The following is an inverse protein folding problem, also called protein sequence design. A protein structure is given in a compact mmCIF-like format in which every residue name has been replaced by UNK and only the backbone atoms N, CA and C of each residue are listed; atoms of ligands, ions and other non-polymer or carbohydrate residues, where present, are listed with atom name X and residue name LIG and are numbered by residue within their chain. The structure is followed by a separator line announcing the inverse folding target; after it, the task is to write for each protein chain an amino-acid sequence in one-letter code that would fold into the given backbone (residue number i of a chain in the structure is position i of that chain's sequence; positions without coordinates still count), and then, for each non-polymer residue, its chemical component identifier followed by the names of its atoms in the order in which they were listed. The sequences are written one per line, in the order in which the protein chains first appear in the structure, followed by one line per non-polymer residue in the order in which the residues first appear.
data_IF_941021111974
#
_entry.id   IF_941021111974
#
_cell.length_a   1.000
_cell.length_b   1.000
_cell.length_c   1.000
_cell.angle_alpha   90.00
_cell.angle_beta   90.00
_cell.angle_gamma   90.00
#
_symmetry.space_group_name_H-M   'P 1'
#
loop_
_entity.id
_entity.type
_entity.pdbx_description
1 polymer ?
#
# COMPACT_ATOMS: atom_id res chain seq x y z
N UNK A 1 -22.79 21.34 30.22
CA UNK A 1 -22.46 20.13 30.40
C UNK A 1 -21.60 20.26 28.91
N UNK A 2 -20.07 20.37 29.03
CA UNK A 2 -19.50 20.44 27.83
C UNK A 2 -19.35 18.72 27.60
N UNK A 3 -19.32 18.61 26.12
CA UNK A 3 -19.03 17.25 25.49
C UNK A 3 -17.91 16.58 25.51
N UNK A 4 -18.16 15.71 26.34
CA UNK A 4 -17.58 14.80 26.89
C UNK A 4 -17.05 13.64 25.72
N UNK A 5 -16.31 14.48 24.99
CA UNK A 5 -15.66 13.92 23.73
C UNK A 5 -15.24 12.51 23.87
N UNK A 6 -15.98 11.20 23.06
CA UNK A 6 -15.88 9.70 23.28
C UNK A 6 -14.59 9.67 22.69
N UNK A 7 -14.21 9.15 23.93
CA UNK A 7 -12.67 8.44 24.21
C UNK A 7 -12.45 7.09 23.30
N UNK A 8 -11.58 7.54 21.80
CA UNK A 8 -10.83 6.78 20.93
C UNK A 8 -10.51 5.06 21.98
N UNK A 9 -11.00 4.00 21.34
CA UNK A 9 -10.06 2.79 22.13
C UNK A 9 -8.78 3.00 21.66
N UNK A 10 -7.82 1.91 21.73
CA UNK A 10 -6.97 1.51 21.50
C UNK A 10 -6.65 0.91 20.04
N UNK A 11 -7.47 -0.24 19.48
CA UNK A 11 -7.56 -0.57 18.60
C UNK A 11 -8.03 0.70 17.14
N UNK A 12 -8.71 1.46 17.80
CA UNK A 12 -8.85 2.70 16.64
C UNK A 12 -7.92 3.71 16.38
N UNK A 13 -7.12 3.28 17.65
CA UNK A 13 -5.87 4.53 17.27
C UNK A 13 -5.13 4.07 16.50
N UNK A 14 -4.61 2.63 16.79
CA UNK A 14 -3.67 1.36 15.91
C UNK A 14 -4.15 1.76 14.74
N UNK A 15 -5.47 2.01 14.08
CA UNK A 15 -5.94 1.80 13.02
C UNK A 15 -5.71 3.20 12.50
N UNK A 16 -5.49 4.47 12.74
CA UNK A 16 -5.06 5.75 12.17
C UNK A 16 -3.56 5.77 12.00
N UNK A 17 -2.62 4.69 12.34
CA UNK A 17 -1.27 4.40 12.14
C UNK A 17 -1.51 4.15 10.45
N UNK A 18 -0.17 5.47 9.69
CA UNK A 18 0.00 5.64 8.04
C UNK A 18 0.82 4.51 7.96
N UNK A 19 1.44 3.75 8.63
CA UNK A 19 2.37 2.69 8.19
C UNK A 19 2.69 2.19 9.66
N UNK A 20 3.01 0.70 9.69
CA UNK A 20 3.43 -0.38 10.36
C UNK A 20 4.66 0.05 11.38
N UNK A 21 5.84 0.81 10.59
CA UNK A 21 6.60 1.77 11.36
C UNK A 21 6.31 2.84 12.37
N UNK A 22 5.32 3.57 11.99
CA UNK A 22 4.47 4.66 12.67
C UNK A 22 3.78 3.79 13.95
N UNK A 23 2.82 2.59 13.31
CA UNK A 23 2.38 2.08 14.46
C UNK A 23 2.94 1.72 15.63
N UNK A 24 4.49 0.90 15.55
CA UNK A 24 5.23 0.29 16.18
C UNK A 24 6.36 1.45 17.25
N UNK A 25 5.91 2.47 16.40
CA UNK A 25 7.27 3.65 17.24
C UNK A 25 5.86 4.62 18.29
N UNK A 26 4.52 4.68 17.43
CA UNK A 26 3.77 5.07 18.41
C UNK A 26 3.07 4.04 19.97
N UNK A 27 3.02 3.20 19.44
CA UNK A 27 2.91 1.67 20.24
C UNK A 27 3.95 2.23 21.44
N UNK A 28 5.41 2.24 21.26
CA UNK A 28 6.55 1.87 22.30
C UNK A 28 6.11 3.51 23.05
N UNK A 29 5.69 4.86 22.51
CA UNK A 29 4.99 6.42 22.91
C UNK A 29 4.43 6.21 23.93
N UNK A 30 3.49 5.39 23.73
CA UNK A 30 1.87 4.78 24.47
C UNK A 30 1.79 5.18 25.66
N UNK A 31 3.08 5.32 27.01
CA UNK A 31 3.32 4.64 27.96
C UNK A 31 3.28 6.18 28.85
N UNK A 32 2.47 6.58 30.11
CA UNK A 32 3.15 7.41 30.64
C UNK A 32 4.77 7.95 31.01
N UNK A 33 5.48 7.36 31.54
CA UNK A 33 7.01 7.99 31.31
C UNK A 33 7.57 8.75 29.96
N UNK A 34 7.18 8.41 28.57
CA UNK A 34 7.54 9.51 27.25
C UNK A 34 6.89 10.67 27.51
N UNK A 35 5.99 10.78 28.41
CA UNK A 35 4.96 12.51 28.12
C UNK A 35 5.46 12.97 29.44
N UNK A 36 5.72 14.46 29.35
CA UNK A 36 4.79 15.56 29.97
C UNK A 36 4.24 16.59 29.64
N UNK A 37 3.90 17.51 30.66
CA UNK A 37 2.96 18.37 30.36
C UNK A 37 1.73 18.30 29.41
N UNK A 38 0.97 16.94 29.79
CA UNK A 38 0.05 16.24 28.94
C UNK A 38 -1.57 16.81 29.45
N UNK A 39 -1.84 16.94 28.37
CA UNK A 39 -3.69 18.20 28.70
C UNK A 39 -4.78 17.26 28.13
N UNK A 40 -6.11 17.64 27.99
CA UNK A 40 -7.30 17.63 27.87
C UNK A 40 -8.22 18.54 28.10
N UNK A 41 -8.64 19.32 26.95
CA UNK A 41 -9.86 20.58 27.01
C UNK A 41 -10.25 20.70 25.63
N UNK A 42 -11.05 21.42 25.81
CA UNK A 42 -11.88 21.64 24.20
C UNK A 42 -11.87 20.73 22.66
N UNK A 43 -11.99 19.79 23.12
CA UNK A 43 -12.19 19.03 22.25
C UNK A 43 -10.56 18.33 21.75
N UNK A 44 -9.50 18.92 22.20
CA UNK A 44 -8.20 18.51 22.16
C UNK A 44 -7.43 17.91 23.24
N UNK A 45 -6.34 17.33 23.00
CA UNK A 45 -5.38 16.69 23.82
C UNK A 45 -3.60 17.03 23.18
N UNK A 46 -2.96 17.02 24.31
CA UNK A 46 -1.73 17.36 24.27
C UNK A 46 -0.29 17.03 24.87
N UNK A 47 0.55 17.15 24.74
CA UNK A 47 1.99 16.69 25.93
C UNK A 47 3.35 16.65 24.83
N UNK A 48 3.92 16.81 25.88
CA UNK A 48 5.33 17.05 25.82
C UNK A 48 6.33 15.46 25.25
N UNK A 49 6.73 14.78 24.25
CA UNK A 49 6.99 13.73 24.21
C UNK A 49 8.46 13.81 24.20
N UNK A 50 9.02 12.84 25.06
CA UNK A 50 10.85 13.17 24.98
C UNK A 50 11.40 11.64 24.22
N UNK A 51 11.63 11.79 23.28
CA UNK A 51 12.48 10.79 22.29
C UNK A 51 13.47 10.15 23.30
N UNK A 52 14.01 9.17 22.90
CA UNK A 52 15.55 8.55 23.68
C UNK A 52 16.72 9.25 23.17
N UNK A 53 16.86 10.12 22.78
CA UNK A 53 17.79 11.15 22.12
C UNK A 53 17.57 12.15 22.88
N UNK A 54 16.70 12.62 24.06
CA UNK A 54 16.51 13.48 24.92
C UNK A 54 15.49 14.41 24.02
N UNK A 55 15.47 14.63 23.12
CA UNK A 55 14.43 15.79 22.06
C UNK A 55 13.23 15.77 22.84
N UNK A 56 12.44 16.72 22.73
CA UNK A 56 11.42 16.65 23.30
C UNK A 56 10.65 17.42 22.06
N UNK A 57 9.46 16.92 21.76
CA UNK A 57 8.75 17.26 20.74
C UNK A 57 7.05 17.89 21.29
N UNK A 58 6.79 19.07 20.81
CA UNK A 58 5.26 18.99 21.45
C UNK A 58 4.31 18.70 20.46
N UNK A 59 3.34 18.13 20.85
CA UNK A 59 2.18 17.30 20.18
C UNK A 59 0.60 17.85 20.89
N UNK A 60 -0.04 18.18 19.61
CA UNK A 60 -1.39 19.01 19.73
C UNK A 60 -2.34 17.71 18.69
N UNK A 61 -3.42 17.37 19.35
CA UNK A 61 -4.55 16.40 18.31
C UNK A 61 -5.69 16.94 18.60
N UNK A 62 -6.36 17.14 17.81
CA UNK A 62 -7.82 17.67 17.62
C UNK A 62 -8.10 16.19 17.77
N UNK A 63 -9.20 16.03 19.09
CA UNK A 63 -10.19 14.77 18.78
C UNK A 63 -11.57 14.90 18.07
N UNK A 64 -12.22 16.26 17.59
CA UNK A 64 -13.24 16.64 16.96
C UNK A 64 -13.05 16.84 15.56
N UNK A 65 -11.80 16.55 15.11
CA UNK A 65 -11.71 16.70 13.35
C UNK A 65 -10.00 16.14 13.41
N UNK A 66 -9.81 15.53 12.13
CA UNK A 66 -8.56 14.83 12.20
C UNK A 66 -7.45 15.80 11.87
N UNK A 67 -6.90 16.51 12.94
CA UNK A 67 -5.61 17.59 12.95
C UNK A 67 -5.00 16.99 13.86
N UNK A 68 -3.66 16.60 13.07
CA UNK A 68 -2.66 16.41 14.03
C UNK A 68 -1.65 17.00 13.96
N UNK A 69 -1.14 17.89 15.17
CA UNK A 69 0.28 18.67 14.94
C UNK A 69 1.09 18.48 15.94
N UNK A 70 2.63 18.37 15.21
CA UNK A 70 3.39 18.00 16.28
C UNK A 70 4.81 18.50 15.31
N UNK A 71 5.88 19.48 16.12
CA UNK A 71 7.02 19.84 15.83
C UNK A 71 8.10 18.78 15.58
N UNK A 72 7.74 17.47 15.43
CA UNK A 72 8.87 16.40 14.97
C UNK A 72 9.08 16.56 13.65
N UNK A 73 10.50 16.30 12.41
CA UNK A 73 10.66 16.17 11.83
C UNK A 73 10.31 15.08 10.43
N UNK A 74 9.15 14.04 11.39
CA UNK A 74 8.57 13.01 10.67
C UNK A 74 7.63 13.96 9.61
N UNK A 75 7.36 12.97 8.72
CA UNK A 75 6.11 13.87 7.65
C UNK A 75 4.78 12.85 7.54
N UNK A 76 4.65 11.82 8.08
CA UNK A 76 3.61 10.94 8.41
C UNK A 76 2.68 11.30 9.22
N UNK A 77 1.25 11.54 9.18
CA UNK A 77 0.09 12.17 9.52
C UNK A 77 -0.56 11.40 10.04
N UNK A 78 -0.71 10.62 11.19
CA UNK A 78 -0.62 10.85 12.27
C UNK A 78 0.80 10.52 12.46
N UNK A 79 1.78 11.50 12.90
CA UNK A 79 3.24 10.82 13.32
C UNK A 79 3.40 9.94 14.48
N UNK A 80 4.91 9.22 14.67
CA UNK A 80 4.48 8.07 15.91
C UNK A 80 4.13 9.35 17.26
N UNK A 81 4.98 10.43 17.33
CA UNK A 81 4.30 11.26 18.70
C UNK A 81 2.58 11.72 18.85
N UNK A 82 2.04 11.94 17.86
CA UNK A 82 0.77 11.86 17.94
C UNK A 82 -0.65 11.12 18.08
N UNK A 83 0.19 9.73 17.34
CA UNK A 83 0.13 8.27 17.80
C UNK A 83 0.02 7.81 19.17
N UNK A 84 1.42 8.12 19.64
CA UNK A 84 1.81 7.63 21.22
C UNK A 84 0.76 8.81 21.97
N UNK A 85 0.56 9.93 21.98
CA UNK A 85 -0.17 10.70 22.46
C UNK A 85 -1.60 10.53 22.67
N UNK A 86 -2.35 9.83 21.57
CA UNK A 86 -3.89 9.32 21.24
C UNK A 86 -3.82 7.79 22.23
N UNK A 87 -2.77 7.27 22.32
CA UNK A 87 -2.60 5.83 22.70
C UNK A 87 -2.61 6.11 24.39
N UNK A 88 -1.84 6.90 24.92
CA UNK A 88 -1.75 7.10 26.21
C UNK A 88 -3.41 7.61 26.52
N UNK A 89 -3.77 8.66 25.60
CA UNK A 89 -5.15 8.98 26.62
C UNK A 89 -6.26 7.67 26.46
N UNK A 90 -5.87 6.96 25.29
CA UNK A 90 -6.89 5.56 25.57
C UNK A 90 -6.37 4.50 26.59
N UNK A 91 -5.33 4.84 26.95
CA UNK A 91 -5.06 3.37 27.70
C UNK A 91 -4.74 4.00 29.18
N UNK A 92 -4.25 4.97 29.32
CA UNK A 92 -4.39 5.62 31.11
C UNK A 92 -4.82 6.94 30.65
N UNK A 93 -6.34 7.29 31.15
CA UNK A 93 -7.14 8.51 30.83
C UNK A 93 -7.01 9.28 32.09
N UNK A 94 -6.23 8.56 33.24
CA UNK A 94 -5.59 9.04 34.34
C UNK A 94 -4.49 10.13 34.20
N UNK A 95 -3.68 9.38 33.54
CA UNK A 95 -2.47 10.23 33.00
C UNK A 95 -2.16 11.28 32.25
N UNK A 96 -3.51 12.19 32.07
CA UNK A 96 -4.04 13.38 31.37
C UNK A 96 -5.43 14.00 32.20
N UNK A 97 -4.52 14.99 32.78
CA UNK A 97 -5.79 15.56 32.99
C UNK A 97 -6.52 16.78 31.98
N UNK A 98 -7.82 17.20 32.77
CA UNK A 98 -8.20 18.08 32.25
C UNK A 98 -7.78 19.54 32.65
N UNK A 99 -7.50 20.02 32.08
CA UNK A 99 -6.81 21.69 31.48
C UNK A 99 -7.42 22.36 30.91
N UNK A 100 -7.24 23.81 30.86
CA UNK A 100 -7.27 24.70 29.53
C UNK A 100 -6.20 24.34 28.67
N UNK A 101 -6.66 24.58 27.38
CA UNK A 101 -5.29 24.44 26.09
C UNK A 101 -4.86 25.60 26.16
N UNK A 102 -3.29 25.58 26.00
CA UNK A 102 -2.44 25.96 26.27
C UNK A 102 -2.20 27.02 24.90
N UNK A 103 -1.91 28.46 25.12
CA UNK A 103 -1.87 28.78 23.47
C UNK A 103 -1.01 28.34 22.52
N UNK A 104 -0.18 27.82 22.91
CA UNK A 104 1.20 26.96 21.91
C UNK A 104 0.21 26.08 21.13
N UNK A 105 -0.51 25.51 21.86
CA UNK A 105 -1.46 23.96 21.21
C UNK A 105 -2.90 24.91 20.72
N UNK A 106 -3.45 25.56 20.92
CA UNK A 106 -4.50 26.74 20.56
C UNK A 106 -3.73 26.95 18.93
N UNK A 107 -2.51 27.61 18.90
CA UNK A 107 -2.48 28.04 17.96
C UNK A 107 -1.93 27.53 16.90
N UNK A 108 -1.49 26.21 17.09
CA UNK A 108 -1.23 25.03 16.17
C UNK A 108 -2.36 24.23 15.23
N UNK A 109 -2.89 24.39 16.20
CA UNK A 109 -4.88 23.47 16.27
C UNK A 109 -5.38 24.39 15.09
N UNK A 110 -5.39 26.13 14.92
CA UNK A 110 -6.04 27.45 14.71
C UNK A 110 -4.99 27.27 12.79
N UNK A 111 -3.62 26.97 13.03
CA UNK A 111 -3.01 26.93 11.87
C UNK A 111 -3.11 25.60 11.00
N UNK A 112 -3.51 24.49 11.83
CA UNK A 112 -4.18 23.24 11.02
C UNK A 112 -5.39 23.09 10.50
N UNK A 113 -6.08 23.92 11.17
CA UNK A 113 -7.46 24.08 10.39
C UNK A 113 -8.05 24.81 9.34
N UNK A 114 -6.85 25.92 9.50
CA UNK A 114 -6.42 26.85 8.22
C UNK A 114 -5.90 26.13 6.84
N UNK A 115 -5.38 25.55 7.11
CA UNK A 115 -3.85 24.86 6.38
C UNK A 115 -5.21 23.43 5.16
N UNK A 116 -6.10 23.66 5.62
CA UNK A 116 -7.21 22.58 4.81
C UNK A 116 -7.79 23.57 3.49
N UNK A 117 -7.44 24.89 3.29
CA UNK A 117 -8.01 25.75 2.19
C UNK A 117 -6.74 26.67 1.17
N UNK A 118 -5.83 25.43 1.25
CA UNK A 118 -5.21 26.13 0.19
C UNK A 118 -3.98 25.13 -0.65
N UNK A 119 -4.39 24.49 -1.86
CA UNK A 119 -3.66 24.19 -2.82
C UNK A 119 -3.07 25.37 -3.19
N UNK A 120 -1.63 24.95 -3.24
CA UNK A 120 -0.35 26.00 -3.60
C UNK A 120 0.89 25.33 -3.59
N UNK A 121 1.97 24.64 -4.51
CA UNK A 121 2.95 24.41 -4.48
C UNK A 121 3.73 25.61 -4.23
N UNK A 122 4.85 25.41 -3.87
CA UNK A 122 6.03 26.81 -4.14
C UNK A 122 6.95 26.14 -4.79
N UNK A 123 8.15 26.71 -5.56
CA UNK A 123 9.34 25.82 -6.65
C UNK A 123 10.35 25.99 -5.25
N UNK A 124 11.45 25.20 -5.48
CA UNK A 124 12.80 24.93 -4.63
C UNK A 124 13.63 25.34 -5.89
N UNK A 125 13.99 26.68 -5.32
CA UNK A 125 14.82 27.33 -5.66
C UNK A 125 16.44 27.66 -5.02
N UNK A 126 17.59 27.21 -5.43
CA UNK A 126 18.82 26.81 -4.29
C UNK A 126 19.12 25.95 -4.80
N UNK A 127 20.44 26.21 -5.81
CA UNK A 127 21.71 26.88 -5.92
C UNK A 127 22.71 26.16 -5.21
N UNK A 128 23.47 25.48 -5.81
CA UNK A 128 24.30 24.51 -5.44
C UNK A 128 26.13 25.75 -5.74
N UNK A 129 26.45 26.13 -4.38
CA UNK A 129 28.00 26.72 -4.66
C UNK A 129 28.59 25.62 -4.23
N UNK A 130 29.68 25.87 -5.36
CA UNK A 130 31.13 25.36 -5.73
C UNK A 130 31.90 25.60 -4.25
N UNK A 131 32.71 25.01 -4.05
CA UNK A 131 34.04 24.81 -3.18
C UNK A 131 34.66 23.88 -3.21
N UNK A 132 35.56 23.84 -4.48
CA UNK A 132 37.33 23.89 -4.47
C UNK A 132 38.25 22.83 -3.56
N UNK A 133 38.82 21.44 -4.35
CA UNK A 133 39.95 20.91 -4.24
C UNK A 133 41.13 22.07 -3.54
N UNK A 134 41.82 21.09 -2.93
CA UNK A 134 43.33 21.16 -2.94
C UNK A 134 43.62 20.12 -2.12
N UNK A 135 44.80 20.38 -2.87
CA UNK A 135 46.22 19.06 -2.98
C UNK A 135 46.72 19.25 -1.28
N UNK A 136 47.00 18.12 -0.85
CA UNK A 136 48.47 18.27 -0.29
C UNK A 136 48.53 16.95 0.49
N UNK A 137 49.90 16.34 0.34
CA UNK A 137 50.80 15.22 0.96
C UNK A 137 50.50 14.12 1.16
N UNK A 138 51.35 13.17 1.02
CA UNK A 138 51.40 11.65 1.46
C UNK A 138 53.18 12.02 2.48
N UNK A 139 53.05 10.65 3.35
CA UNK A 139 53.72 9.63 3.83
C UNK A 139 53.91 8.86 3.96
N UNK A 140 54.12 7.08 3.55
CA UNK A 140 54.78 6.11 3.72
C UNK A 140 54.01 5.25 5.08
N UNK A 141 53.95 3.82 4.80
CA UNK A 141 54.50 2.71 5.85
C UNK A 141 53.83 1.51 5.40
N UNK A 142 54.55 0.56 4.58
CA UNK A 142 54.90 -0.57 4.04
C UNK A 142 54.10 -1.65 4.51
N UNK A 143 53.67 -2.86 4.01
CA UNK A 143 53.81 -4.28 3.82
C UNK A 143 52.91 -4.83 3.65
N UNK A 144 52.30 -6.30 3.28
CA UNK A 144 53.37 -6.89 2.18
C UNK A 144 52.30 -7.89 2.12
N UNK A 145 52.68 -8.62 0.50
CA UNK A 145 51.82 -9.82 0.36
C UNK A 145 50.11 -10.11 -0.14
N UNK A 146 50.11 -10.66 -0.61
CA UNK A 146 50.43 -11.64 -2.40
C UNK A 146 49.60 -12.26 -3.04
N UNK A 147 50.39 -12.08 -3.92
CA UNK A 147 49.15 -13.27 -4.77
C UNK A 147 48.22 -13.15 -6.20
N UNK A 148 49.54 -13.53 -7.31
CA UNK A 148 49.56 -13.00 -8.97
C UNK A 148 48.24 -14.29 -9.29
N UNK A 149 47.44 -14.13 -10.17
CA UNK A 149 47.59 -15.19 -11.48
C UNK A 149 46.97 -14.86 -12.52
N UNK A 150 47.84 -14.81 -13.71
CA UNK A 150 48.07 -14.53 -14.95
C UNK A 150 47.02 -14.24 -15.77
N UNK A 151 46.95 -13.13 -16.58
CA UNK A 151 46.22 -13.60 -17.79
C UNK A 151 44.61 -13.46 -18.38
N UNK A 152 44.18 -12.73 -19.36
CA UNK A 152 44.83 -12.44 -20.92
C UNK A 152 43.64 -10.73 -21.38
N UNK A 153 44.48 -9.91 -21.67
CA UNK A 153 43.76 -8.60 -22.57
C UNK A 153 43.87 -9.40 -24.19
N UNK A 154 42.59 -9.40 -24.75
CA UNK A 154 42.24 -8.86 -26.14
C UNK A 154 41.46 -8.08 -26.66
N UNK A 155 42.45 -6.90 -27.35
CA UNK A 155 42.06 -5.74 -27.82
C UNK A 155 41.03 -5.32 -28.62
N UNK A 156 40.37 -4.09 -28.53
CA UNK A 156 39.63 -3.77 -29.87
C UNK A 156 38.60 -2.67 -30.02
N UNK A 157 38.66 -2.01 -29.77
CA UNK A 157 37.69 -0.30 -30.53
C UNK A 157 36.33 0.20 -29.62
N UNK A 158 36.84 1.32 -29.39
CA UNK A 158 35.90 2.69 -29.42
C UNK A 158 35.84 2.85 -30.39
N UNK A 159 34.75 3.27 -30.25
CA UNK A 159 33.94 4.10 -31.36
C UNK A 159 32.50 5.25 -30.51
N UNK A 160 32.65 5.99 -30.30
CA UNK A 160 31.95 6.94 -29.65
C UNK A 160 30.47 7.14 -30.53
N UNK A 161 29.33 7.30 -29.42
CA UNK A 161 28.24 7.35 -30.60
C UNK A 161 26.61 7.43 -29.54
N UNK A 162 26.67 8.84 -28.63
CA UNK A 162 25.34 9.18 -28.71
C UNK A 162 24.12 8.15 -28.12
N UNK A 163 23.67 8.63 -26.44
CA UNK A 163 22.94 8.31 -26.00
C UNK A 163 21.29 9.16 -25.78
N UNK A 164 20.51 8.50 -27.06
CA UNK A 164 19.13 9.56 -27.35
C UNK A 164 18.81 9.52 -26.36
N UNK A 165 18.64 10.47 -25.16
CA UNK A 165 17.88 10.74 -24.31
C UNK A 165 16.15 10.48 -24.38
N UNK A 166 15.60 9.52 -23.34
CA UNK A 166 14.11 9.14 -23.66
C UNK A 166 13.53 10.04 -23.71
N UNK A 167 13.26 10.42 -24.68
CA UNK A 167 11.65 11.00 -25.43
C UNK A 167 10.47 10.01 -25.70
N UNK A 168 9.52 10.42 -24.98
CA UNK A 168 8.12 9.52 -24.90
C UNK A 168 7.65 9.65 -26.52
N UNK A 169 7.70 9.07 -27.27
CA UNK A 169 7.66 8.65 -28.32
C UNK A 169 5.93 7.92 -28.09
N UNK A 170 4.96 8.71 -28.52
CA UNK A 170 3.47 8.60 -28.41
C UNK A 170 3.43 7.27 -29.90
N UNK A 171 2.71 6.24 -29.17
CA UNK A 171 3.09 5.38 -29.72
C UNK A 171 1.21 5.13 -30.39
N UNK A 172 1.42 5.54 -31.64
CA UNK A 172 0.27 5.15 -32.68
C UNK A 172 -0.24 3.77 -32.53
N UNK A 173 -1.54 3.55 -32.65
CA UNK A 173 -2.68 3.07 -32.30
C UNK A 173 -2.31 1.32 -32.65
N UNK A 174 -2.11 0.32 -31.57
CA UNK A 174 -1.05 -0.59 -31.94
C UNK A 174 -1.99 -1.77 -33.07
N UNK A 175 -1.20 -2.19 -33.74
CA UNK A 175 -1.82 -3.08 -34.96
C UNK A 175 -3.10 -4.27 -34.43
N UNK A 176 -4.22 -4.10 -34.88
CA UNK A 176 -5.08 -4.88 -34.19
C UNK A 176 -4.52 -6.50 -34.47
N UNK A 177 -4.36 -7.13 -35.50
CA UNK A 177 -3.48 -8.24 -35.59
C UNK A 177 -2.82 -8.72 -34.17
N UNK A 178 -1.40 -8.01 -34.06
CA UNK A 178 -0.33 -8.23 -33.59
C UNK A 178 -0.93 -8.42 -31.94
N UNK A 179 -2.08 -7.37 -31.42
CA UNK A 179 -2.45 -7.53 -30.82
C UNK A 179 -3.51 -8.79 -30.14
N UNK A 180 -3.45 -9.48 -30.69
CA UNK A 180 -4.71 -11.16 -30.65
C UNK A 180 -3.82 -11.76 -30.80
N UNK A 181 -2.51 -11.94 -31.21
CA UNK A 181 -1.30 -12.81 -31.63
C UNK A 181 -0.30 -12.63 -30.06
N UNK A 182 -0.17 -11.59 -29.81
CA UNK A 182 0.57 -11.28 -28.05
C UNK A 182 -0.98 -11.68 -27.40
N UNK A 183 -2.14 -11.72 -27.28
CA UNK A 183 -3.34 -11.97 -26.36
C UNK A 183 -3.17 -13.87 -26.12
N UNK A 184 -3.04 -14.36 -26.97
CA UNK A 184 -3.23 -15.86 -27.75
C UNK A 184 -1.76 -16.41 -27.06
N UNK A 185 -0.69 -15.80 -27.22
CA UNK A 185 0.21 -16.57 -26.84
C UNK A 185 0.89 -16.55 -25.23
N UNK A 186 0.08 -14.89 -24.75
CA UNK A 186 0.12 -15.12 -23.06
C UNK A 186 -0.70 -16.03 -22.69
N UNK A 187 -2.18 -16.39 -23.14
CA UNK A 187 -3.28 -17.70 -23.11
C UNK A 187 -2.29 -18.93 -23.34
N UNK A 188 -1.69 -19.00 -24.23
CA UNK A 188 -0.92 -20.28 -24.23
C UNK A 188 -0.04 -20.14 -23.12
N UNK A 189 0.78 -19.40 -22.77
CA UNK A 189 1.96 -19.72 -21.23
C UNK A 189 0.89 -19.83 -19.85
N UNK A 190 -0.21 -18.71 -19.92
CA UNK A 190 -0.89 -19.36 -18.84
C UNK A 190 -1.78 -20.90 -18.78
N UNK A 191 -1.90 -20.85 -19.88
CA UNK A 191 -2.57 -22.40 -19.73
C UNK A 191 -1.69 -23.70 -19.55
N UNK A 192 -0.38 -23.54 -19.86
CA UNK A 192 0.75 -24.15 -19.80
C UNK A 192 1.16 -24.02 -18.00
N UNK A 193 0.97 -22.97 -17.70
CA UNK A 193 1.43 -22.90 -15.78
C UNK A 193 0.16 -23.43 -15.07
N UNK A 194 -1.12 -23.26 -15.42
CA UNK A 194 -2.14 -23.82 -14.92
C UNK A 194 -2.01 -25.16 -14.90
N UNK A 195 -1.76 -26.10 -15.93
CA UNK A 195 -1.34 -27.23 -15.39
C UNK A 195 -0.44 -27.99 -14.85
N UNK A 196 0.33 -27.39 -14.84
CA UNK A 196 1.57 -27.30 -13.62
C UNK A 196 1.11 -26.94 -12.86
N UNK A 197 0.50 -25.89 -12.17
CA UNK A 197 0.10 -25.90 -10.74
C UNK A 197 -1.21 -26.98 -10.36
N UNK A 198 -2.35 -27.46 -11.26
CA UNK A 198 -2.77 -28.63 -11.02
C UNK A 198 -1.69 -29.80 -10.95
N UNK A 199 -1.14 -29.78 -11.14
CA UNK A 199 0.03 -31.50 -11.05
C UNK A 199 0.16 -30.91 -9.80
N UNK A 200 1.17 -29.95 -9.57
CA UNK A 200 2.14 -29.55 -8.22
C UNK A 200 0.76 -29.38 -7.15
N UNK A 201 -0.61 -29.40 -6.86
CA UNK A 201 -1.67 -29.28 -6.31
C UNK A 201 -1.97 -30.43 -6.16
N UNK A 202 -1.81 -31.59 -6.99
CA UNK A 202 -2.20 -32.93 -6.91
C UNK A 202 -1.25 -33.88 -6.14
N UNK A 203 0.14 -33.08 -6.64
CA UNK A 203 1.15 -34.16 -5.85
C UNK A 203 0.79 -33.94 -4.44
N UNK A 204 0.80 -32.47 -3.97
CA UNK A 204 0.78 -31.85 -2.70
C UNK A 204 -0.14 -32.89 -2.03
N UNK A 205 -1.36 -32.84 -2.64
CA UNK A 205 -2.51 -33.94 -1.80
C UNK A 205 -2.12 -35.16 -1.78
N UNK A 206 -1.41 -36.03 -2.65
CA UNK A 206 -0.84 -37.32 -2.56
C UNK A 206 -0.03 -37.21 -1.45
N UNK A 207 0.61 -36.29 -1.46
CA UNK A 207 1.96 -36.57 -0.43
C UNK A 207 1.35 -36.06 0.97
N UNK A 208 0.15 -35.84 0.85
CA UNK A 208 -0.45 -35.34 2.11
C UNK A 208 -0.68 -34.19 2.82
N UNK A 209 -1.29 -33.41 3.63
CA UNK A 209 -1.38 -32.02 3.80
C UNK A 209 -0.01 -32.18 5.28
N UNK A 210 0.05 -32.94 5.87
CA UNK A 210 1.23 -32.89 7.00
C UNK A 210 2.26 -32.34 6.88
N UNK A 211 2.96 -32.99 5.57
CA UNK A 211 4.07 -32.57 4.77
C UNK A 211 4.23 -31.46 4.01
N UNK A 212 3.33 -30.82 4.22
CA UNK A 212 3.49 -29.43 3.64
C UNK A 212 3.63 -28.04 4.57
N UNK A 213 3.61 -28.56 5.81
CA UNK A 213 3.96 -27.66 7.33
C UNK A 213 5.80 -28.27 7.22
N UNK A 214 6.21 -29.14 6.88
CA UNK A 214 7.47 -29.60 6.65
C UNK A 214 8.63 -28.95 5.21
N UNK A 215 7.42 -28.31 4.21
CA UNK A 215 7.80 -27.98 2.78
C UNK A 215 8.47 -26.33 3.13
N UNK A 216 9.24 -26.18 2.77
CA UNK A 216 9.98 -24.41 3.60
C UNK A 216 9.23 -23.56 2.28
N UNK A 217 9.18 -22.16 2.65
CA UNK A 217 8.62 -21.19 1.89
C UNK A 217 8.98 -21.03 0.16
N UNK A 218 10.69 -21.60 0.20
CA UNK A 218 11.39 -21.79 -0.99
C UNK A 218 10.54 -22.89 -2.50
N UNK A 219 9.78 -23.70 -2.01
CA UNK A 219 9.02 -24.21 -2.86
C UNK A 219 7.67 -23.65 -3.13
N UNK A 220 7.39 -22.78 -2.33
CA UNK A 220 6.02 -22.06 -2.48
C UNK A 220 6.48 -20.96 -3.36
N UNK A 221 7.31 -20.54 -3.32
CA UNK A 221 8.44 -19.10 -4.11
C UNK A 221 8.56 -19.70 -5.38
N UNK A 222 9.41 -21.05 -5.44
CA UNK A 222 9.71 -21.62 -7.05
C UNK A 222 8.27 -21.69 -7.50
N UNK A 223 7.03 -22.06 -7.18
CA UNK A 223 6.19 -22.06 -7.94
C UNK A 223 5.35 -21.06 -8.37
N UNK A 224 5.34 -19.74 -7.22
CA UNK A 224 4.94 -18.57 -8.03
C UNK A 224 5.97 -18.02 -8.62
N UNK A 225 6.85 -17.91 -8.56
CA UNK A 225 7.83 -17.47 -9.80
C UNK A 225 7.61 -18.14 -11.56
N UNK A 226 7.34 -19.04 -11.26
CA UNK A 226 7.05 -20.25 -12.45
C UNK A 226 5.17 -19.45 -12.84
N UNK A 227 4.68 -18.96 -11.99
CA UNK A 227 3.12 -18.39 -12.46
C UNK A 227 3.41 -17.04 -13.08
N UNK A 228 4.76 -16.28 -12.57
CA UNK A 228 5.00 -15.13 -12.94
C UNK A 228 5.21 -15.09 -14.54
N UNK A 229 6.18 -16.29 -14.67
CA UNK A 229 6.83 -16.45 -16.19
C UNK A 229 5.48 -17.02 -17.27
N UNK A 230 5.11 -17.63 -16.16
CA UNK A 230 3.58 -18.40 -17.25
C UNK A 230 2.23 -17.01 -17.37
N UNK A 231 2.84 -15.62 -17.04
CA UNK A 231 2.11 -14.64 -16.76
C UNK A 231 0.76 -14.74 -16.72
N UNK A 232 0.70 -15.21 -15.10
CA UNK A 232 -0.58 -15.64 -14.40
C UNK A 232 -0.15 -15.19 -12.91
N UNK A 233 0.41 -13.55 -12.92
CA UNK A 233 0.65 -13.28 -11.52
C UNK A 233 -0.35 -12.77 -10.37
N UNK A 234 -1.79 -13.47 -10.75
CA UNK A 234 -2.70 -13.38 -9.99
C UNK A 234 -2.81 -14.82 -9.36
N UNK A 235 -2.55 -15.77 -10.00
CA UNK A 235 -2.38 -17.13 -9.45
C UNK A 235 -1.19 -17.08 -8.28
N UNK A 236 0.32 -16.48 -8.97
CA UNK A 236 1.55 -16.03 -8.46
C UNK A 236 0.86 -15.66 -6.90
N UNK A 237 0.29 -14.90 -6.41
CA UNK A 237 -0.26 -14.69 -5.43
C UNK A 237 -0.85 -15.07 -4.53
N UNK A 238 -1.21 -16.01 -5.19
CA UNK A 238 -2.39 -17.23 -4.66
C UNK A 238 -1.44 -18.25 -4.27
N UNK A 239 -0.19 -18.83 -4.76
CA UNK A 239 0.42 -19.57 -4.63
C UNK A 239 1.50 -18.93 -3.12
N UNK A 240 1.77 -17.95 -2.81
CA UNK A 240 2.19 -17.51 -2.01
C UNK A 240 0.88 -17.42 -0.96
N UNK A 241 -0.14 -16.93 -0.91
CA UNK A 241 -1.09 -17.15 -0.09
C UNK A 241 -1.30 -18.59 0.50
N UNK A 242 -1.20 -19.36 -0.15
CA UNK A 242 -0.62 -21.25 0.10
C UNK A 242 0.76 -21.73 1.12
N UNK A 243 1.48 -21.01 0.49
CA UNK A 243 2.63 -20.93 1.50
C UNK A 243 2.92 -20.35 2.51
N UNK A 244 1.93 -19.25 3.31
CA UNK A 244 2.08 -18.66 4.52
C UNK A 244 0.99 -19.66 5.38
N UNK A 245 0.10 -20.08 4.56
CA UNK A 245 -0.90 -21.11 5.59
C UNK A 245 -0.38 -21.69 6.41
N UNK A 246 0.46 -22.76 6.73
CA UNK A 246 1.13 -23.70 7.28
C UNK A 246 1.54 -23.00 8.88
N UNK A 247 2.23 -21.98 8.59
CA UNK A 247 2.87 -21.05 9.51
C UNK A 247 1.48 -20.08 10.22
N UNK A 248 0.16 -20.20 9.95
CA UNK A 248 -0.91 -19.22 10.31
C UNK A 248 -1.37 -20.08 11.71
N UNK A 249 -1.18 -20.81 12.57
CA UNK A 249 -1.15 -21.31 13.61
C UNK A 249 -2.42 -23.02 13.59
N UNK A 250 -2.82 -23.12 15.09
CA UNK A 250 -3.76 -24.44 14.61
C UNK A 250 -4.99 -24.16 13.68
N UNK A 251 -5.27 -25.61 13.18
CA UNK A 251 -6.19 -25.97 11.95
C UNK A 251 -5.51 -25.14 10.34
N UNK A 252 -4.89 -24.90 10.89
CA UNK A 252 -3.61 -24.74 9.04
C UNK A 252 -4.36 -25.57 8.25
N UNK A 253 -4.02 -27.27 8.21
CA UNK A 253 -4.53 -27.90 6.91
C UNK A 253 -5.56 -28.65 6.35
N UNK A 254 -7.15 -27.80 7.03
CA UNK A 254 -7.84 -27.42 6.71
C UNK A 254 -7.98 -26.03 5.81
N UNK A 255 -7.69 -24.82 6.19
CA UNK A 255 -7.41 -24.10 5.69
C UNK A 255 -6.60 -24.01 4.23
N UNK A 256 -5.50 -24.72 4.36
CA UNK A 256 -4.72 -24.75 2.87
C UNK A 256 -5.54 -26.11 2.35
N UNK A 257 -6.31 -27.12 2.71
CA UNK A 257 -6.96 -27.84 1.67
C UNK A 257 -8.11 -26.80 1.25
N UNK A 258 -8.64 -26.08 1.92
CA UNK A 258 -9.54 -25.41 1.31
C UNK A 258 -9.12 -24.28 0.38
N UNK A 259 -7.87 -23.48 0.52
CA UNK A 259 -7.19 -22.53 -0.43
C UNK A 259 -6.98 -23.25 -1.49
N UNK A 260 -6.12 -24.20 -1.61
CA UNK A 260 -5.54 -25.41 -2.27
C UNK A 260 -6.80 -25.72 -3.07
N UNK A 261 -8.72 -26.28 -2.88
CA UNK A 261 -9.48 -26.43 -3.35
C UNK A 261 -9.78 -24.92 -4.40
N UNK A 262 -9.84 -23.62 -3.82
CA UNK A 262 -10.29 -22.60 -4.40
C UNK A 262 -9.00 -22.42 -5.74
N UNK A 263 -7.64 -22.22 -5.42
CA UNK A 263 -7.15 -21.94 -6.34
C UNK A 263 -6.94 -23.31 -8.10
N UNK A 264 -7.24 -24.58 -7.02
CA UNK A 264 -7.73 -25.58 -8.72
C UNK A 264 -8.81 -25.32 -8.76
N UNK A 265 -10.06 -25.06 -8.24
CA UNK A 265 -11.23 -24.53 -9.45
C UNK A 265 -11.00 -23.13 -10.07
N UNK A 266 -10.01 -22.29 -9.89
CA UNK A 266 -9.50 -21.33 -10.59
C UNK A 266 -8.65 -21.33 -11.91
N UNK A 267 -8.09 -22.63 -11.52
CA UNK A 267 -7.26 -23.28 -12.89
C UNK A 267 -7.90 -23.94 -13.71
N UNK A 268 -9.24 -24.70 -13.39
CA UNK A 268 -9.90 -25.41 -13.52
C UNK A 268 -11.06 -24.34 -14.76
N UNK A 269 -11.40 -23.22 -14.31
CA UNK A 269 -11.90 -22.08 -14.97
C UNK A 269 -11.30 -21.70 -15.79
N UNK A 270 -10.20 -21.30 -15.67
CA UNK A 270 -9.03 -20.64 -16.35
C UNK A 270 -9.45 -22.04 -18.06
N UNK A 271 -8.80 -23.06 -17.47
CA UNK A 271 -8.63 -24.47 -18.76
C UNK A 271 -10.55 -24.26 -19.37
N UNK A 272 -11.13 -23.79 -19.18
CA UNK A 272 -12.25 -24.24 -19.36
C UNK A 272 -13.35 -23.04 -19.39
N UNK A 273 -12.35 -21.81 -19.77
CA UNK A 273 -13.07 -20.09 -20.16
C UNK A 273 -14.26 -20.20 -21.37
N UNK A 274 -13.69 -21.07 -22.13
CA UNK A 274 -14.54 -21.08 -23.34
C UNK A 274 -15.60 -21.25 -23.24
N UNK A 275 -16.17 -22.02 -22.15
CA UNK A 275 -17.18 -22.48 -22.35
C UNK A 275 -17.91 -21.65 -20.79
N UNK A 276 -17.53 -20.95 -20.45
CA UNK A 276 -18.20 -19.81 -19.34
C UNK A 276 -19.16 -18.70 -19.83
N UNK A 277 -20.20 -18.39 -18.99
CA UNK A 277 -20.88 -17.23 -19.61
C UNK A 277 -19.92 -16.13 -19.48
N UNK A 278 -20.19 -15.24 -20.40
CA UNK A 278 -18.82 -13.83 -20.46
C UNK A 278 -18.74 -12.87 -18.91
N UNK A 279 -19.76 -13.21 -17.76
CA UNK A 279 -19.18 -12.00 -17.16
C UNK A 279 -18.09 -13.03 -16.06
N UNK A 280 -18.35 -14.80 -16.18
CA UNK A 280 -17.60 -15.37 -15.48
C UNK A 280 -15.95 -15.90 -15.87
N UNK A 281 -16.36 -15.83 -17.69
CA UNK A 281 -15.19 -15.25 -18.04
C UNK A 281 -14.05 -13.93 -17.77
N UNK A 282 -14.38 -12.99 -17.80
CA UNK A 282 -13.68 -12.24 -17.19
C UNK A 282 -13.15 -12.17 -15.74
N UNK A 283 -14.21 -12.59 -15.11
CA UNK A 283 -13.70 -12.73 -13.35
C UNK A 283 -12.83 -13.73 -13.53
N UNK A 284 -12.78 -14.92 -14.28
CA UNK A 284 -11.57 -15.85 -14.42
C UNK A 284 -10.21 -15.18 -14.89
N UNK A 285 -10.51 -14.43 -15.47
CA UNK A 285 -9.22 -13.57 -16.35
C UNK A 285 -8.43 -12.50 -15.47
N UNK A 286 -9.51 -11.80 -15.02
CA UNK A 286 -8.99 -10.99 -13.86
C UNK A 286 -8.39 -11.34 -12.26
N UNK A 287 -8.94 -12.55 -11.94
CA UNK A 287 -8.42 -13.61 -10.95
C UNK A 287 -7.21 -14.30 -11.31
N UNK A 288 -7.07 -14.67 -12.87
CA UNK A 288 -5.41 -15.02 -13.01
C UNK A 288 -4.54 -14.02 -12.93
N UNK A 289 -4.79 -12.43 -13.36
CA UNK A 289 -4.15 -11.33 -13.12
C UNK A 289 -3.98 -10.51 -14.38
N UNK A 290 -5.12 -11.11 -15.11
CA UNK A 290 -4.98 -10.06 -16.35
C UNK A 290 -5.91 -8.64 -16.39
N UNK A 291 -5.76 -7.86 -16.82
CA UNK A 291 -6.28 -6.47 -16.66
C UNK A 291 -7.62 -6.65 -16.98
N UNK A 292 -9.30 -6.23 -16.38
CA UNK A 292 -10.06 -6.22 -16.75
C UNK A 292 -10.47 -4.74 -17.54
N UNK A 293 -11.23 -4.38 -18.64
CA UNK A 293 -11.57 -3.64 -19.05
C UNK A 293 -13.21 -2.85 -18.79
N UNK A 294 -12.59 -1.44 -18.14
CA UNK A 294 -13.59 -0.70 -17.65
C UNK A 294 -14.83 -0.85 -19.40
N UNK A 295 -15.92 -1.33 -19.09
CA UNK A 295 -16.66 -1.58 -19.85
C UNK A 295 -18.34 -1.82 -19.63
N UNK A 296 -18.91 -1.26 -18.32
CA UNK A 296 -20.01 -1.07 -17.86
C UNK A 296 -20.52 0.65 -18.41
N UNK A 297 -21.59 0.39 -18.31
CA UNK A 297 -22.20 1.96 -18.56
C UNK A 297 -22.29 2.60 -16.96
N UNK A 298 -21.34 3.67 -16.96
CA UNK A 298 -21.76 4.85 -16.33
C UNK A 298 -23.20 5.22 -15.18
N UNK A 299 -22.78 4.57 -14.03
CA UNK A 299 -23.83 4.68 -12.82
C UNK A 299 -23.80 5.78 -11.75
N UNK A 300 -24.97 7.12 -12.18
CA UNK A 300 -24.50 7.78 -10.86
C UNK A 300 -25.44 7.97 -10.05
N UNK A 301 -24.92 7.94 -8.51
CA UNK A 301 -25.49 7.68 -7.72
C UNK A 301 -24.61 9.04 -6.16
N UNK A 302 -25.11 8.86 -5.25
CA UNK A 302 -24.92 9.73 -4.02
C UNK A 302 -23.98 8.32 -3.23
N UNK A 303 -22.83 8.54 -3.43
CA UNK A 303 -21.63 7.42 -2.86
C UNK A 303 -21.37 7.86 -1.26
N UNK A 304 -21.57 7.19 -0.46
CA UNK A 304 -21.36 7.21 1.00
C UNK A 304 -19.66 6.37 0.70
N UNK A 305 -18.82 7.20 1.24
CA UNK A 305 -17.40 6.78 1.80
C UNK A 305 -17.08 6.11 2.64
N UNK A 306 -17.34 4.60 2.63
CA UNK A 306 -17.65 3.56 3.61
C UNK A 306 -15.87 3.68 4.00
N UNK A 307 -15.01 3.01 3.60
CA UNK A 307 -13.72 2.92 3.98
C UNK A 307 -12.64 3.19 3.10
N UNK A 308 -11.35 3.88 3.51
CA UNK A 308 -10.21 3.87 2.98
C UNK A 308 -8.79 3.29 3.53
N UNK A 309 -8.17 2.93 2.76
CA UNK A 309 -6.99 2.26 3.18
C UNK A 309 -6.16 1.82 2.46
N UNK A 310 -4.39 2.62 2.43
CA UNK A 310 -3.54 2.13 1.40
C UNK A 310 -2.92 1.46 1.45
N UNK A 311 -2.27 0.36 0.85
CA UNK A 311 -1.18 -0.84 0.72
C UNK A 311 -0.37 0.04 -0.10
N UNK A 312 0.85 -0.21 0.20
CA UNK A 312 2.29 0.10 -0.58
C UNK A 312 3.10 -0.88 -0.64
N UNK A 313 4.06 -1.26 -1.84
CA UNK A 313 5.50 -1.00 -1.43
C UNK A 313 6.41 -0.52 -2.05
N UNK A 314 7.76 -0.61 -2.51
CA UNK A 314 8.46 0.34 -2.66
C UNK A 314 8.51 0.88 -4.08
N UNK A 315 7.60 -0.01 -4.38
CA UNK A 315 7.89 1.29 -5.71
C UNK A 315 6.02 1.55 -6.37
N UNK A 316 5.17 1.30 -5.57
CA UNK A 316 3.71 1.12 -5.62
C UNK A 316 2.70 1.22 -4.39
N UNK A 317 2.33 2.79 -4.39
CA UNK A 317 0.91 2.92 -3.30
C UNK A 317 -0.06 2.78 -3.97
N UNK A 318 -1.26 1.76 -3.22
CA UNK A 318 -2.12 1.13 -3.89
C UNK A 318 -3.55 1.99 -2.59
N UNK A 319 -4.37 2.44 -3.05
CA UNK A 319 -5.55 3.13 -2.21
C UNK A 319 -6.68 1.90 -2.53
N UNK A 320 -6.99 1.97 -1.54
CA UNK A 320 -8.96 1.56 -1.92
C UNK A 320 -9.47 1.88 -1.31
N UNK A 321 -10.64 2.45 -1.63
CA UNK A 321 -11.80 3.19 -1.49
C UNK A 321 -13.26 2.43 -1.20
N UNK A 322 -13.69 2.08 -0.90
CA UNK A 322 -14.85 1.78 -0.38
C UNK A 322 -16.48 2.68 -0.39
N UNK A 323 -17.05 2.56 -1.32
CA UNK A 323 -18.39 3.65 -1.83
C UNK A 323 -19.46 2.30 -1.03
N UNK A 324 -20.64 3.17 -1.13
CA UNK A 324 -22.11 2.54 -1.56
C UNK A 324 -22.89 3.65 -1.67
N UNK A 325 -23.32 3.25 -2.77
CA UNK A 325 -24.83 4.22 -3.44
C UNK A 325 -25.90 4.20 -2.58
N UNK A 326 -26.58 4.91 -2.08
CA UNK A 326 -27.42 5.12 -1.25
C UNK A 326 -28.67 5.35 -1.81
N UNK A 327 -28.93 5.24 -3.09
CA UNK A 327 -30.09 5.43 -3.83
C UNK A 327 -29.92 3.99 -4.33
N UNK A 328 -29.30 3.65 -5.05
CA UNK A 328 -29.20 2.13 -5.59
C UNK A 328 -28.97 1.19 -5.13
N UNK A 329 -28.19 0.99 -3.59
CA UNK A 329 -27.65 0.20 -2.74
C UNK A 329 -26.92 -0.45 -3.39
N UNK A 330 -25.91 -0.18 -4.08
CA UNK A 330 -24.74 -0.91 -4.36
C UNK A 330 -23.04 -0.52 -4.00
N UNK A 331 -22.43 -1.73 -3.76
CA UNK A 331 -21.00 -1.09 -3.13
C UNK A 331 -20.47 -0.95 -4.22
N UNK A 332 -19.11 -0.41 -4.36
CA UNK A 332 -18.31 -0.15 -5.41
C UNK A 332 -16.91 0.21 -4.98
N UNK A 333 -15.70 -0.56 -5.33
CA UNK A 333 -14.32 0.13 -5.08
C UNK A 333 -13.66 0.76 -5.53
N UNK A 334 -13.34 1.70 -5.64
CA UNK A 334 -12.54 2.63 -6.28
C UNK A 334 -10.79 2.46 -5.99
N UNK A 335 -10.00 2.13 -6.74
CA UNK A 335 -8.54 2.03 -6.76
C UNK A 335 -7.92 3.15 -7.31
N UNK A 336 -6.87 3.93 -6.83
CA UNK A 336 -6.01 4.74 -6.76
C UNK A 336 -4.44 4.88 -6.42
N UNK A 337 -3.89 5.15 -7.23
CA UNK A 337 -2.16 4.38 -7.60
C UNK A 337 -1.42 6.04 -7.22
N UNK A 338 -0.20 5.58 -6.48
CA UNK A 338 0.28 6.68 -6.24
C UNK A 338 2.18 6.14 -6.77
N UNK A 339 2.83 6.46 -6.69
CA UNK A 339 4.16 5.82 -6.84
C UNK A 339 5.05 6.05 -5.84
N UNK A 340 6.17 4.89 -5.79
CA UNK A 340 6.41 4.65 -4.71
C UNK A 340 6.80 5.56 -3.48
N UNK A 341 6.06 5.32 -2.10
CA UNK A 341 5.97 6.49 -1.27
C UNK A 341 5.66 7.55 -1.15
N UNK A 342 4.79 7.67 -2.35
CA UNK A 342 3.47 8.84 -2.62
C UNK A 342 2.36 8.76 -2.27
N UNK A 343 1.32 9.47 -1.89
CA UNK A 343 -0.06 8.99 -1.73
C UNK A 343 -0.68 9.16 -2.76
N UNK A 344 -1.75 8.07 -3.24
CA UNK A 344 -2.86 8.18 -4.29
C UNK A 344 -3.28 10.17 -4.24
N UNK A 345 -3.38 10.08 -5.36
CA UNK A 345 -4.18 11.05 -6.03
C UNK A 345 -5.69 11.45 -5.41
N UNK A 346 -6.49 10.40 -5.74
CA UNK A 346 -8.16 10.47 -5.53
C UNK A 346 -7.88 10.18 -3.77
N UNK A 347 -8.58 11.75 -3.08
CA UNK A 347 -8.55 11.78 -1.80
C UNK A 347 -10.20 11.53 -1.74
N UNK A 348 -11.10 10.83 -1.26
CA UNK A 348 -12.59 10.63 -0.84
C UNK A 348 -12.53 10.27 0.62
N UNK A 349 -12.83 11.25 1.24
CA UNK A 349 -12.81 11.47 2.83
C UNK A 349 -13.88 10.30 3.54
N UNK A 350 -13.50 9.35 4.31
CA UNK A 350 -14.15 8.39 4.63
C UNK A 350 -15.58 9.21 5.87
N UNK A 351 -16.62 9.25 4.97
CA UNK A 351 -18.03 9.48 5.65
C UNK A 351 -18.62 10.77 5.11
N UNK A 352 -17.83 10.88 3.74
CA UNK A 352 -18.26 11.84 3.25
C UNK A 352 -19.55 10.88 2.38
N UNK A 353 -20.47 11.86 1.52
CA UNK A 353 -21.60 11.47 0.71
C UNK A 353 -21.46 12.24 -0.64
N UNK A 354 -20.96 11.49 -1.83
CA UNK A 354 -20.21 12.20 -2.70
C UNK A 354 -21.85 11.95 -4.05
N UNK A 355 -21.93 13.27 -4.84
CA UNK A 355 -22.65 12.91 -6.15
C UNK A 355 -21.71 12.74 -7.18
N UNK A 356 -21.90 11.64 -7.91
CA UNK A 356 -20.72 11.61 -8.78
C UNK A 356 -21.32 9.93 -9.91
N UNK A 357 -20.24 9.96 -10.67
CA UNK A 357 -20.43 8.91 -11.91
C UNK A 357 -19.48 7.57 -11.37
N UNK A 358 -19.58 6.08 -11.07
CA UNK A 358 -19.04 5.46 -11.35
C UNK A 358 -19.60 4.74 -12.23
N UNK A 359 -17.91 3.96 -13.34
CA UNK A 359 -17.63 3.44 -14.53
C UNK A 359 -17.68 1.92 -14.31
N UNK A 360 -18.50 0.22 -13.68
CA UNK A 360 -17.66 -0.50 -13.35
C UNK A 360 -16.93 -1.01 -14.48
N UNK A 361 -16.26 -2.46 -13.78
CA UNK A 361 -15.15 -3.11 -14.46
C UNK A 361 -16.06 -4.41 -14.81
N UNK A 362 -16.65 -4.83 -15.95
CA UNK A 362 -16.88 -5.87 -15.69
C UNK A 362 -16.46 -7.35 -15.38
N UNK A 363 -17.56 -8.04 -15.05
CA UNK A 363 -16.97 -9.26 -14.28
C UNK A 363 -18.27 -9.64 -13.48
N UNK A 364 -18.44 -11.03 -12.91
CA UNK A 364 -19.48 -11.63 -12.47
C UNK A 364 -18.71 -11.27 -10.70
N UNK A 365 -20.07 -10.22 -10.07
CA UNK A 365 -19.51 -10.21 -8.75
C UNK A 365 -18.36 -8.71 -8.71
N UNK A 366 -17.55 -8.49 -9.28
CA UNK A 366 -17.09 -7.27 -9.45
C UNK A 366 -17.66 -6.02 -8.91
N UNK A 367 -16.75 -5.68 -7.76
CA UNK A 367 -17.27 -4.35 -7.32
C UNK A 367 -16.35 -3.17 -7.61
N UNK A 368 -15.34 -3.96 -8.44
CA UNK A 368 -14.63 -2.63 -9.16
C UNK A 368 -14.85 -1.35 -10.41
N UNK A 369 -15.07 0.12 -9.58
CA UNK A 369 -15.03 0.85 -10.48
C UNK A 369 -13.87 1.64 -10.85
N UNK A 370 -14.23 2.46 -11.93
CA UNK A 370 -13.28 3.60 -12.05
C UNK A 370 -14.45 5.14 -12.01
N UNK A 371 -14.00 6.15 -11.35
CA UNK A 371 -14.50 7.04 -11.00
C UNK A 371 -14.63 7.73 -12.76
N UNK A 372 -15.98 8.38 -12.76
CA UNK A 372 -16.20 8.77 -14.03
C UNK A 372 -15.98 11.09 -13.16
N UNK A 373 -16.42 11.86 -14.30
CA UNK A 373 -16.91 13.08 -14.17
C UNK A 373 -17.61 13.67 -13.02
N UNK A 374 -17.33 14.70 -11.81
CA UNK A 374 -18.03 15.26 -10.58
C UNK A 374 -18.03 14.27 -9.78
N UNK A 375 -17.06 14.39 -8.22
CA UNK A 375 -17.43 13.84 -7.52
C UNK A 375 -17.60 15.29 -6.57
N UNK A 376 -18.99 15.51 -5.73
CA UNK A 376 -19.08 16.84 -5.54
C UNK A 376 -19.66 16.55 -3.82
N UNK A 377 -19.20 17.17 -2.94
CA UNK A 377 -19.76 16.62 -1.35
C UNK A 377 -21.51 17.35 -1.42
N UNK A 378 -22.38 16.22 -1.21
CA UNK A 378 -23.63 16.59 -1.03
C UNK A 378 -23.90 16.93 0.31
#
# INVERSE_FOLDING_TARGET
MKGMGVRSTVEQVLALAPDEASRRAGSRLGTAGSWSGTGCGDGAVWGLCRDDDGTSYRTVVDTTAPVYACDCPGRALPCAHALGLLLLRASDGAAIGESAVPDWAGRRLAEGRAGEGTTGGRPADGESVDRGSVDGESVDGESTGGGAADRESADGGSADGETPDGESADRGPADPVAARRRAERRAARITSGTRELEQRLTDLLRGGLAAAGQTGYGLWEETAARMVDAQAPGLAGRVRELGAIPGSGPGWPVRLLEECALTHLLDRAWLAADRLPAPFATTVRTRVGLPSPVAGAPVRDHWLVLAQYDTGDTRLTTRRVWLYGTTGGRTALVLSYGAAGRAPRLSLPVGAVLDGELTPHTGSGQVRAEPGEHFVPV
#
